data_IF_180459635978
#
_entry.id   IF_180459635978
#
_cell.length_a   1.000
_cell.length_b   1.000
_cell.length_c   1.000
_cell.angle_alpha   90.00
_cell.angle_beta   90.00
_cell.angle_gamma   90.00
#
_symmetry.space_group_name_H-M   'P 1'
#
loop_
_entity.id
_entity.type
_entity.pdbx_description
1 polymer ?
#
# COMPACT_ATOMS: atom_id res chain seq x y z
N UNK A 1 -24.69 -3.09 2.24
CA UNK A 1 -24.01 -1.40 2.81
C UNK A 1 -23.46 -0.52 1.69
N UNK A 2 -23.83 0.06 1.64
CA UNK A 2 -23.12 1.60 0.25
C UNK A 2 -21.73 1.80 0.86
N UNK A 3 -20.95 1.77 -0.29
CA UNK A 3 -19.66 2.32 -0.77
C UNK A 3 -19.45 3.50 0.51
N UNK A 4 -20.54 4.54 0.38
CA UNK A 4 -20.30 5.91 1.19
C UNK A 4 -20.21 5.53 2.80
N UNK A 5 -21.03 4.46 2.75
CA UNK A 5 -21.08 4.17 4.39
C UNK A 5 -20.17 3.77 5.01
N UNK A 6 -19.39 2.99 4.12
CA UNK A 6 -17.94 2.63 4.72
C UNK A 6 -17.04 3.11 4.68
N UNK A 7 -16.87 4.43 3.71
CA UNK A 7 -16.10 5.03 3.70
C UNK A 7 -16.28 6.35 4.89
N UNK A 8 -17.69 6.60 5.35
CA UNK A 8 -17.98 7.58 6.22
C UNK A 8 -17.36 6.94 7.79
N UNK A 9 -17.64 5.59 7.75
CA UNK A 9 -17.25 4.81 9.11
C UNK A 9 -15.91 4.46 8.84
N UNK A 10 -15.40 4.75 8.11
CA UNK A 10 -13.78 4.23 7.95
C UNK A 10 -12.91 5.70 8.53
N UNK A 11 -13.75 6.62 7.66
CA UNK A 11 -13.22 7.83 8.00
C UNK A 11 -13.19 8.16 9.60
N UNK A 12 -14.21 8.08 10.35
CA UNK A 12 -14.20 7.96 11.75
C UNK A 12 -13.50 7.18 12.79
N UNK A 13 -13.08 6.05 11.76
CA UNK A 13 -11.71 4.95 12.91
C UNK A 13 -10.99 5.94 12.47
N UNK A 14 -10.34 6.38 11.51
CA UNK A 14 -9.06 6.52 11.68
C UNK A 14 -8.79 7.83 12.63
N UNK A 15 -9.92 8.39 13.16
CA UNK A 15 -9.91 9.58 14.18
C UNK A 15 -9.36 9.24 15.15
N UNK A 16 -9.18 7.67 15.61
CA UNK A 16 -8.83 7.18 17.02
C UNK A 16 -7.38 6.40 16.63
N UNK A 17 -7.35 6.00 15.57
CA UNK A 17 -6.30 5.10 15.23
C UNK A 17 -6.13 4.55 13.54
N UNK A 18 -5.06 4.32 13.21
CA UNK A 18 -5.05 3.90 11.55
C UNK A 18 -5.74 2.21 11.77
N UNK A 19 -6.55 2.60 10.99
CA UNK A 19 -7.30 1.41 11.01
C UNK A 19 -7.05 0.28 10.09
N UNK A 20 -7.07 -1.14 10.26
CA UNK A 20 -5.71 -2.05 9.19
C UNK A 20 -6.44 -1.75 8.06
N UNK A 21 -7.65 -1.43 7.46
CA UNK A 21 -8.21 -1.46 5.80
C UNK A 21 -7.30 -0.47 5.15
N UNK A 22 -6.64 0.41 6.08
CA UNK A 22 -5.36 1.88 5.20
C UNK A 22 -5.05 0.71 4.05
N UNK A 23 -4.52 -0.43 4.20
CA UNK A 23 -3.85 -1.42 3.38
C UNK A 23 -4.74 -1.17 1.96
N UNK A 24 -5.54 -1.17 1.94
CA UNK A 24 -6.44 -1.32 0.65
C UNK A 24 -5.94 0.17 -0.31
N UNK A 25 -5.85 1.06 0.77
CA UNK A 25 -5.30 2.55 0.23
C UNK A 25 -4.16 2.63 -0.55
N UNK A 26 -3.11 2.03 0.38
CA UNK A 26 -1.81 1.40 -0.32
C UNK A 26 -1.43 1.04 -1.45
N UNK A 27 -2.53 -0.01 -2.12
CA UNK A 27 -2.60 -1.16 -3.13
C UNK A 27 -1.92 -2.30 -2.58
N UNK A 28 -2.31 -2.49 -1.24
CA UNK A 28 -2.12 -3.85 -0.79
C UNK A 28 -3.15 -5.16 -1.24
N UNK A 29 -2.46 -6.25 -1.69
CA UNK A 29 -3.96 -7.24 -1.86
C UNK A 29 -5.04 -7.49 -0.82
N UNK A 30 -5.77 -6.74 -1.21
CA UNK A 30 -7.16 -7.22 -0.47
C UNK A 30 -7.20 -8.59 0.80
N UNK A 31 -6.67 -9.44 -0.06
CA UNK A 31 -6.91 -11.26 0.57
C UNK A 31 -5.67 -10.94 2.47
N UNK A 32 -4.48 -10.07 1.81
CA UNK A 32 -3.62 -10.02 2.69
C UNK A 32 -4.28 -8.95 3.64
N UNK A 33 -4.38 -7.74 3.37
CA UNK A 33 -5.13 -7.04 4.68
C UNK A 33 -6.35 -7.93 5.00
N UNK A 34 -7.46 -7.92 4.61
CA UNK A 34 -8.85 -9.23 5.13
C UNK A 34 -8.43 -10.14 6.29
N UNK A 35 -6.86 -10.70 5.67
CA UNK A 35 -6.18 -12.01 6.94
C UNK A 35 -5.56 -10.87 7.53
N UNK A 36 -5.08 -10.00 7.74
CA UNK A 36 -3.93 -9.15 8.63
C UNK A 36 -5.03 -8.71 9.79
N UNK A 37 -6.72 -7.93 9.44
CA UNK A 37 -7.90 -8.31 10.25
C UNK A 37 -8.48 -9.20 11.23
N UNK A 38 -8.12 -10.59 10.32
CA UNK A 38 -8.50 -11.62 10.95
C UNK A 38 -8.11 -12.74 11.90
N UNK A 39 -6.67 -12.22 11.23
CA UNK A 39 -6.14 -13.32 12.02
C UNK A 39 -4.60 -12.51 12.71
N UNK A 40 -4.85 -11.64 13.54
CA UNK A 40 -3.29 -10.97 14.06
C UNK A 40 -2.79 -11.69 14.43
N UNK A 41 -2.79 -12.98 15.28
CA UNK A 41 -1.32 -13.75 15.84
C UNK A 41 -1.07 -14.87 14.81
N UNK A 42 -1.35 -14.84 13.77
CA UNK A 42 -1.28 -15.94 12.62
C UNK A 42 0.34 -15.41 12.27
N UNK A 43 1.10 -16.36 11.40
CA UNK A 43 2.19 -16.59 11.03
C UNK A 43 2.07 -15.93 9.23
N UNK A 44 2.39 -14.91 9.33
CA UNK A 44 3.27 -14.22 7.59
C UNK A 44 3.40 -15.63 7.35
N UNK A 45 3.55 -15.64 5.37
CA UNK A 45 4.11 -16.37 4.93
C UNK A 45 5.34 -15.59 4.21
N UNK A 46 5.44 -14.24 3.90
CA UNK A 46 6.43 -13.68 3.75
C UNK A 46 6.48 -12.24 4.55
N UNK A 47 7.39 -11.32 5.10
CA UNK A 47 7.32 -9.61 5.19
C UNK A 47 8.62 -9.08 4.37
N UNK A 48 8.01 -8.15 3.77
CA UNK A 48 8.36 -7.08 2.68
C UNK A 48 7.75 -5.35 3.00
N UNK A 49 7.26 -4.94 1.93
CA UNK A 49 6.22 -3.60 1.91
C UNK A 49 5.49 -3.88 2.81
N UNK A 50 4.77 -5.28 3.05
CA UNK A 50 3.73 -5.57 4.10
C UNK A 50 3.85 -6.87 4.64
N UNK A 51 2.87 -7.38 5.49
CA UNK A 51 2.57 -8.64 6.13
C UNK A 51 2.07 -9.57 4.63
N UNK A 52 2.80 -10.86 4.29
CA UNK A 52 2.18 -11.31 2.97
C UNK A 52 1.56 -12.57 4.03
N UNK A 53 0.25 -12.73 3.89
CA UNK A 53 -0.37 -14.03 3.56
C UNK A 53 -0.99 -14.68 2.63
N UNK A 54 -1.57 -14.35 1.66
CA UNK A 54 -1.76 -15.28 0.64
C UNK A 54 -1.10 -15.27 -0.39
N UNK A 55 -0.73 -14.59 -2.02
CA UNK A 55 0.26 -15.03 -2.76
C UNK A 55 1.65 -14.08 -2.71
N UNK A 56 2.61 -14.76 -2.02
CA UNK A 56 3.92 -14.74 -2.35
C UNK A 56 4.25 -14.10 -3.50
N UNK A 57 3.93 -14.78 -4.39
CA UNK A 57 4.52 -14.32 -5.75
C UNK A 57 3.60 -12.72 -6.15
N UNK A 58 2.34 -12.87 -6.09
CA UNK A 58 2.20 -11.64 -6.14
C UNK A 58 2.56 -10.34 -5.39
N UNK A 59 3.13 -10.76 -4.17
CA UNK A 59 3.58 -9.71 -3.38
C UNK A 59 4.78 -9.43 -3.68
N UNK A 60 5.63 -10.61 -4.24
CA UNK A 60 7.12 -10.45 -4.39
C UNK A 60 7.42 -9.54 -5.83
N UNK A 61 6.21 -9.54 -6.73
CA UNK A 61 6.01 -8.79 -7.85
C UNK A 61 5.54 -7.25 -7.99
N UNK A 62 4.87 -7.10 -6.52
CA UNK A 62 5.04 -5.99 -6.57
C UNK A 62 5.85 -5.04 -5.59
N UNK A 63 6.26 -5.78 -5.04
CA UNK A 63 7.36 -5.43 -4.20
C UNK A 63 8.60 -4.78 -4.78
N UNK A 64 9.05 -5.50 -5.85
CA UNK A 64 9.80 -5.27 -6.54
C UNK A 64 9.68 -4.11 -8.06
N UNK A 65 8.07 -4.00 -7.98
CA UNK A 65 7.78 -2.78 -8.66
C UNK A 65 7.54 -1.45 -7.95
N UNK A 66 7.71 -1.60 -6.49
CA UNK A 66 7.73 -0.40 -6.07
C UNK A 66 9.83 -0.04 -5.59
N UNK A 67 10.12 -1.03 -5.69
CA UNK A 67 12.13 -1.31 -5.99
C UNK A 67 12.17 -0.13 -6.87
N UNK A 68 11.49 -0.41 -8.33
CA UNK A 68 12.13 -0.48 -9.54
C UNK A 68 11.66 1.37 -9.47
N UNK A 69 10.42 1.63 -8.74
CA UNK A 69 9.74 2.72 -8.78
C UNK A 69 10.74 3.78 -7.92
N UNK A 70 10.87 3.59 -6.68
CA UNK A 70 11.84 4.07 -5.81
C UNK A 70 13.24 4.53 -6.31
N UNK A 71 13.65 3.55 -7.09
CA UNK A 71 15.50 3.06 -7.75
C UNK A 71 15.00 4.59 -8.80
N UNK A 72 14.18 4.73 -9.58
CA UNK A 72 13.85 5.58 -10.74
C UNK A 72 13.54 7.16 -10.14
N UNK A 73 13.52 7.05 -8.87
CA UNK A 73 12.38 8.52 -8.17
C UNK A 73 13.92 8.92 -7.68
N UNK A 74 14.67 8.05 -6.97
CA UNK A 74 16.02 8.40 -6.32
C UNK A 74 16.79 8.78 -7.39
N UNK A 75 17.12 8.22 -8.61
CA UNK A 75 18.25 8.90 -9.45
C UNK A 75 17.35 10.32 -9.53
N UNK A 76 16.49 10.73 -9.89
CA UNK A 76 15.68 11.99 -10.32
C UNK A 76 15.94 13.07 -9.69
N UNK A 77 15.83 12.66 -8.39
CA UNK A 77 16.15 13.62 -6.70
C UNK A 77 17.65 13.54 -6.70
N UNK A 78 18.33 12.92 -7.08
CA UNK A 78 20.02 13.14 -7.08
C UNK A 78 20.10 13.81 -8.27
N UNK A 79 19.77 14.13 -9.77
CA UNK A 79 20.09 15.14 -10.76
C UNK A 79 19.16 16.25 -10.27
N UNK A 80 18.49 16.67 -9.33
CA UNK A 80 17.69 17.97 -8.71
C UNK A 80 16.46 18.15 -9.18
N UNK A 81 16.38 17.24 -9.54
CA UNK A 81 14.70 16.98 -9.70
C UNK A 81 13.76 17.24 -8.66
N UNK A 82 13.43 18.22 -8.64
CA UNK A 82 12.05 18.07 -7.39
C UNK A 82 10.77 17.17 -7.00
N UNK A 83 10.97 16.74 -5.82
CA UNK A 83 9.59 15.80 -5.88
C UNK A 83 8.17 15.95 -6.29
N UNK A 84 8.16 17.57 -6.26
CA UNK A 84 6.70 17.94 -6.95
C UNK A 84 6.77 18.16 -8.00
N UNK A 85 7.72 17.82 -9.08
CA UNK A 85 8.11 17.71 -10.52
C UNK A 85 7.15 16.49 -11.14
N UNK A 86 8.24 15.51 -9.97
CA UNK A 86 8.25 14.57 -10.72
C UNK A 86 7.04 13.57 -10.42
N UNK A 87 6.24 13.80 -8.94
CA UNK A 87 4.33 13.63 -9.36
C UNK A 87 3.56 14.16 -10.36
N UNK A 88 3.85 15.67 -11.29
CA UNK A 88 3.34 15.44 -12.27
C UNK A 88 3.37 14.97 -13.58
N UNK A 89 4.67 14.60 -13.72
CA UNK A 89 4.80 13.67 -14.78
C UNK A 89 4.13 12.47 -14.66
N UNK A 90 4.10 11.82 -13.60
CA UNK A 90 2.78 10.63 -13.07
C UNK A 90 1.18 10.77 -13.34
N UNK A 91 0.96 11.98 -13.63
CA UNK A 91 -1.00 12.17 -13.55
C UNK A 91 -1.23 11.90 -14.50
N UNK A 92 -0.45 12.20 -15.60
CA UNK A 92 -0.72 12.25 -17.00
C UNK A 92 -0.53 11.21 -17.93
N UNK A 93 -0.17 10.17 -17.47
CA UNK A 93 0.28 9.11 -18.16
C UNK A 93 -0.96 7.64 -17.40
#
# INVERSE_FOLDING_TARGET
>A
MKLEDALILLSKRFENLCPHEIGIFLGYPVDDVAFFIDCPNEKCKMVGYWKVYHDIEEAKNIFKKYDDIKNNIISLIIKGIKPTEILKYKLVS
#
